data_IF_486642684040
#
_entry.id   IF_486642684040
#
_cell.length_a   1.000
_cell.length_b   1.000
_cell.length_c   1.000
_cell.angle_alpha   90.00
_cell.angle_beta   90.00
_cell.angle_gamma   90.00
#
_symmetry.space_group_name_H-M   'P 1'
#
loop_
_entity.id
_entity.type
_entity.pdbx_description
1 polymer ?
#
# COMPACT_ATOMS: atom_id res chain seq x y z
N UNK A 1 -28.82 2.77 21.08
CA UNK A 1 -29.05 2.21 19.43
C UNK A 1 -27.09 1.79 19.27
N UNK A 2 -27.22 0.76 18.91
CA UNK A 2 -25.62 0.61 17.96
C UNK A 2 -25.35 0.84 16.75
N UNK A 3 -24.01 1.54 16.60
CA UNK A 3 -23.73 2.75 15.23
C UNK A 3 -22.58 1.22 14.65
N UNK A 4 -22.34 2.30 13.64
CA UNK A 4 -21.37 1.18 12.30
C UNK A 4 -20.25 1.16 13.22
N UNK A 5 -19.52 2.79 13.99
CA UNK A 5 -18.85 2.99 14.87
C UNK A 5 -18.46 1.76 16.02
N UNK A 6 -19.65 1.37 16.76
CA UNK A 6 -19.80 0.03 17.70
C UNK A 6 -19.23 -1.30 17.45
N UNK A 7 -19.52 -1.48 15.95
CA UNK A 7 -19.03 -2.62 15.45
C UNK A 7 -17.78 -2.94 14.65
N UNK A 8 -16.95 -1.74 14.44
CA UNK A 8 -15.47 -1.36 14.05
C UNK A 8 -14.87 -1.31 15.33
N UNK A 9 -15.30 -0.58 16.34
CA UNK A 9 -14.55 -0.48 17.61
C UNK A 9 -14.46 -2.17 18.19
N UNK A 10 -15.58 -3.02 18.23
CA UNK A 10 -15.40 -4.21 18.55
C UNK A 10 -14.44 -5.30 17.84
N UNK A 11 -14.56 -4.80 16.58
CA UNK A 11 -13.81 -5.77 15.87
C UNK A 11 -12.39 -4.99 15.36
N UNK A 12 -11.94 -3.65 16.52
CA UNK A 12 -10.80 -3.66 16.72
C UNK A 12 -9.93 -4.09 17.82
N UNK A 13 -10.58 -4.53 18.69
CA UNK A 13 -10.43 -4.81 20.37
C UNK A 13 -10.09 -6.39 19.90
N UNK A 14 -10.50 -6.96 19.21
CA UNK A 14 -10.49 -8.65 19.21
C UNK A 14 -10.23 -8.96 17.47
N UNK A 15 -9.50 -8.42 16.80
CA UNK A 15 -9.20 -8.50 15.53
C UNK A 15 -8.78 -9.94 15.09
N UNK A 16 -8.51 -11.11 15.60
CA UNK A 16 -9.03 -12.87 15.34
C UNK A 16 -10.22 -13.26 15.51
N UNK A 17 -10.96 -12.67 16.55
CA UNK A 17 -12.38 -13.00 16.95
C UNK A 17 -13.03 -12.89 15.50
N UNK A 18 -14.06 -13.84 14.76
CA UNK A 18 -14.86 -13.90 14.01
C UNK A 18 -15.90 -13.56 14.43
N UNK A 19 -16.18 -13.38 15.27
CA UNK A 19 -17.75 -13.08 16.30
C UNK A 19 -18.11 -11.62 15.61
N UNK A 20 -17.62 -10.76 16.42
CA UNK A 20 -17.85 -9.45 15.85
C UNK A 20 -18.12 -9.38 14.55
N UNK A 21 -16.94 -9.65 13.40
CA UNK A 21 -17.56 -9.54 12.30
C UNK A 21 -18.59 -10.12 11.84
N UNK A 22 -19.01 -11.12 12.43
CA UNK A 22 -20.04 -11.94 11.98
C UNK A 22 -21.43 -11.14 12.24
N UNK A 23 -21.70 -10.77 13.55
CA UNK A 23 -22.61 -9.76 14.22
C UNK A 23 -22.90 -8.78 13.44
N UNK A 24 -21.65 -7.43 12.70
CA UNK A 24 -21.85 -6.71 12.07
C UNK A 24 -22.42 -6.94 10.75
N UNK A 25 -22.05 -8.18 9.97
CA UNK A 25 -22.56 -8.82 8.50
C UNK A 25 -23.52 -9.10 9.03
N UNK A 26 -23.99 -9.60 10.13
CA UNK A 26 -25.77 -9.60 9.82
C UNK A 26 -26.54 -8.44 9.99
N UNK A 27 -26.00 -7.67 10.59
CA UNK A 27 -26.43 -6.11 11.05
C UNK A 27 -26.30 -5.41 9.55
N UNK A 28 -25.28 -5.42 8.97
CA UNK A 28 -25.68 -4.87 7.31
C UNK A 28 -26.42 -5.73 6.61
N UNK A 29 -26.74 -6.85 6.53
CA UNK A 29 -27.65 -7.47 5.72
C UNK A 29 -28.93 -7.43 5.99
N UNK A 30 -29.20 -7.10 6.89
CA UNK A 30 -30.40 -6.76 7.81
C UNK A 30 -30.85 -5.38 6.84
N UNK A 31 -29.89 -4.18 6.33
CA UNK A 31 -30.07 -3.63 5.72
C UNK A 31 -29.79 -3.21 4.24
N UNK A 32 -29.37 -4.72 3.33
CA UNK A 32 -29.08 -4.70 2.32
C UNK A 32 -27.61 -3.90 1.90
N UNK A 33 -27.31 -3.74 3.01
CA UNK A 33 -25.79 -3.32 2.97
C UNK A 33 -24.32 -4.19 2.24
N UNK A 34 -23.61 -4.18 1.04
CA UNK A 34 -22.82 -4.70 0.52
C UNK A 34 -21.72 -4.93 1.14
N UNK A 35 -21.23 -4.13 1.96
CA UNK A 35 -20.50 -4.50 3.00
C UNK A 35 -20.62 -5.73 4.24
N UNK A 36 -21.72 -6.06 4.29
CA UNK A 36 -21.90 -7.78 4.95
C UNK A 36 -21.08 -8.35 3.98
N UNK A 37 -21.65 -8.89 2.80
CA UNK A 37 -20.26 -9.57 1.62
C UNK A 37 -18.85 -9.65 2.06
N UNK A 38 -18.09 -8.45 2.37
CA UNK A 38 -16.67 -8.09 2.56
C UNK A 38 -16.78 -8.76 3.72
N UNK A 39 -17.39 -8.84 4.85
CA UNK A 39 -16.88 -9.42 5.70
C UNK A 39 -17.19 -10.95 6.18
N UNK A 40 -17.97 -11.68 5.35
CA UNK A 40 -18.38 -12.99 5.19
C UNK A 40 -17.19 -13.62 4.27
N UNK A 41 -16.65 -13.13 3.17
CA UNK A 41 -15.62 -13.40 2.10
C UNK A 41 -14.77 -13.01 2.89
N UNK A 42 -14.40 -12.33 3.62
CA UNK A 42 -12.59 -12.07 4.44
C UNK A 42 -12.63 -13.09 5.15
N UNK A 43 -13.58 -13.74 5.92
CA UNK A 43 -13.18 -14.94 6.86
C UNK A 43 -13.61 -15.98 6.24
N UNK A 44 -13.82 -16.91 5.05
CA UNK A 44 -14.04 -17.54 3.96
C UNK A 44 -12.68 -17.98 3.64
N UNK A 45 -11.71 -16.49 3.59
CA UNK A 45 -10.58 -16.50 2.72
C UNK A 45 -9.88 -16.85 4.07
N UNK A 46 -9.53 -16.78 4.96
CA UNK A 46 -8.93 -16.97 5.75
C UNK A 46 -9.25 -18.17 6.64
N UNK A 47 -9.92 -18.72 6.12
CA UNK A 47 -10.54 -20.12 6.80
C UNK A 47 -10.39 -21.38 5.19
N UNK A 48 -9.84 -20.58 4.60
CA UNK A 48 -9.60 -21.76 3.60
C UNK A 48 -8.25 -22.46 3.55
N UNK A 49 -9.01 -23.75 3.25
CA UNK A 49 -7.72 -24.67 2.69
C UNK A 49 -7.16 -24.37 1.85
N UNK A 50 -5.35 -25.03 1.11
CA UNK A 50 -4.86 -24.66 0.15
C UNK A 50 -5.92 -24.39 -1.28
N UNK A 51 -6.32 -25.77 -1.34
CA UNK A 51 -6.73 -26.17 -2.99
C UNK A 51 -8.35 -24.81 -3.11
N UNK A 52 -8.89 -24.29 -2.30
CA UNK A 52 -9.34 -23.15 -1.86
C UNK A 52 -9.53 -21.24 -2.31
N UNK A 53 -8.06 -21.43 -1.36
CA UNK A 53 -7.28 -20.03 -1.68
C UNK A 53 -7.59 -19.37 -2.72
N UNK A 54 -7.53 -19.78 -3.92
CA UNK A 54 -7.67 -18.69 -5.19
C UNK A 54 -9.12 -18.33 -5.05
N UNK A 55 -10.34 -18.99 -5.45
CA UNK A 55 -11.89 -19.46 -5.84
C UNK A 55 -12.18 -18.18 -4.17
N UNK A 56 -11.98 -18.45 -3.09
CA UNK A 56 -12.24 -17.72 -1.87
C UNK A 56 -11.54 -16.45 -1.94
N UNK A 57 -10.21 -16.06 -2.76
CA UNK A 57 -9.44 -15.12 -2.82
C UNK A 57 -10.40 -14.00 -3.87
N UNK A 58 -10.60 -14.61 -5.06
CA UNK A 58 -11.55 -13.99 -5.90
C UNK A 58 -13.28 -13.49 -5.02
N UNK A 59 -13.52 -14.47 -4.44
CA UNK A 59 -15.10 -14.17 -3.90
C UNK A 59 -14.75 -13.01 -3.00
N UNK A 60 -13.45 -13.02 -2.29
CA UNK A 60 -13.05 -11.49 -1.22
C UNK A 60 -12.91 -10.26 -2.00
N UNK A 61 -12.07 -10.56 -3.07
CA UNK A 61 -12.11 -9.17 -4.08
C UNK A 61 -13.36 -8.75 -4.70
N UNK A 62 -14.16 -9.68 -5.38
CA UNK A 62 -15.51 -9.26 -5.61
C UNK A 62 -16.31 -8.45 -4.75
N UNK A 63 -16.21 -9.10 -3.60
CA UNK A 63 -17.27 -8.57 -1.94
C UNK A 63 -16.44 -6.92 -2.22
N UNK A 64 -15.16 -6.55 -1.87
CA UNK A 64 -14.09 -5.84 -1.54
C UNK A 64 -14.29 -4.79 -2.30
N UNK A 65 -14.28 -4.73 -3.74
CA UNK A 65 -14.76 -3.61 -5.34
C UNK A 65 -15.82 -3.02 -5.02
N UNK A 66 -17.12 -3.49 -3.65
CA UNK A 66 -18.03 -3.23 -3.94
C UNK A 66 -18.85 -2.24 -2.61
N UNK A 67 -17.49 -1.91 -1.28
CA UNK A 67 -17.44 -1.34 -0.62
C UNK A 67 -16.83 -0.10 -0.59
N UNK A 68 -16.92 1.15 -0.12
CA UNK A 68 -16.47 2.24 0.37
C UNK A 68 -14.89 1.79 0.64
N UNK A 69 -14.03 2.95 -0.30
CA UNK A 69 -12.54 2.61 -0.34
C UNK A 69 -12.31 3.62 1.25
N UNK A 70 -12.98 4.21 1.75
CA UNK A 70 -12.86 4.58 3.34
C UNK A 70 -12.73 3.80 4.29
N UNK A 71 -14.09 3.04 4.33
CA UNK A 71 -14.54 1.45 4.82
C UNK A 71 -13.21 0.51 4.70
N UNK A 72 -13.15 0.10 3.59
CA UNK A 72 -11.73 -0.60 3.23
C UNK A 72 -10.70 -0.11 4.10
N UNK A 73 -10.03 0.67 3.89
CA UNK A 73 -8.93 1.09 4.27
C UNK A 73 -8.94 1.36 6.03
N UNK A 74 -10.21 1.64 6.72
CA UNK A 74 -10.26 1.70 8.22
C UNK A 74 -10.06 -0.06 8.23
N UNK A 75 -10.70 -1.10 7.71
CA UNK A 75 -10.71 -2.61 8.18
C UNK A 75 -9.45 -3.47 8.04
N UNK A 76 -8.79 -2.60 6.77
CA UNK A 76 -7.58 -3.16 6.79
C UNK A 76 -6.30 -2.92 6.84
N UNK A 77 -6.52 -2.52 7.75
CA UNK A 77 -5.48 -1.83 9.01
C UNK A 77 -4.60 -2.60 9.59
N UNK A 78 -2.97 -2.57 9.58
CA UNK A 78 -2.28 -3.28 10.13
C UNK A 78 -2.97 -4.78 11.20
N UNK A 79 -3.17 -4.29 11.98
CA UNK A 79 -3.33 -5.43 13.15
C UNK A 79 -5.13 -5.99 13.11
N UNK A 80 -5.95 -5.64 12.22
CA UNK A 80 -7.32 -5.52 11.91
C UNK A 80 -7.25 -6.61 10.74
N UNK A 81 -6.02 -6.60 9.51
CA UNK A 81 -6.36 -7.20 8.22
C UNK A 81 -6.78 -8.75 8.53
N UNK A 82 -7.44 -8.92 8.21
CA UNK A 82 -8.24 -10.64 8.43
C UNK A 82 -7.37 -11.64 7.57
N UNK A 83 -7.31 -10.96 6.04
CA UNK A 83 -7.37 -11.78 4.73
C UNK A 83 -6.64 -11.27 4.05
N UNK A 84 -5.69 -11.51 2.91
CA UNK A 84 -4.76 -11.18 1.76
C UNK A 84 -5.42 -11.12 0.49
N UNK A 85 -6.45 -9.90 0.02
CA UNK A 85 -6.83 -9.97 -0.96
C UNK A 85 -5.84 -10.14 -2.23
N UNK A 86 -4.48 -10.25 -2.36
CA UNK A 86 -3.83 -10.73 -3.26
C UNK A 86 -3.13 -12.03 -3.26
N UNK A 87 -2.22 -12.64 -4.27
CA UNK A 87 -1.58 -13.71 -3.69
C UNK A 87 -0.57 -13.40 -3.56
N UNK A 88 -0.08 -12.17 -2.57
CA UNK A 88 1.64 -11.96 -2.60
C UNK A 88 1.59 -11.69 -1.04
N UNK A 89 2.61 -11.95 -0.35
CA UNK A 89 3.04 -11.65 0.99
C UNK A 89 2.54 -10.38 1.57
N UNK A 90 2.23 -10.06 2.64
CA UNK A 90 1.59 -8.63 2.88
C UNK A 90 2.67 -8.40 3.73
N UNK A 91 3.52 -7.18 3.55
CA UNK A 91 4.83 -6.47 4.00
C UNK A 91 4.41 -5.03 3.57
N UNK A 92 5.57 -4.18 4.00
CA UNK A 92 5.59 -2.59 4.13
C UNK A 92 7.23 -2.31 3.52
N UNK A 93 7.55 -2.09 2.31
CA UNK A 93 9.26 -1.17 1.80
C UNK A 93 8.97 -0.29 2.73
N UNK A 94 9.40 -0.04 4.29
CA UNK A 94 9.42 1.97 4.29
C UNK A 94 10.73 2.22 4.67
N UNK A 95 10.61 3.37 4.97
CA UNK A 95 12.26 4.26 5.39
C UNK A 95 12.38 4.38 6.74
N UNK A 96 14.02 4.54 7.47
CA UNK A 96 14.38 4.65 8.41
C UNK A 96 13.39 5.67 9.33
N UNK A 97 12.74 5.62 10.45
CA UNK A 97 12.29 6.14 11.38
C UNK A 97 12.79 6.78 12.79
N UNK A 98 14.26 6.51 12.43
CA UNK A 98 15.16 6.86 13.33
C UNK A 98 15.25 6.15 14.82
N UNK A 99 15.28 6.25 15.89
CA UNK A 99 15.24 5.64 17.18
C UNK A 99 13.84 4.47 17.28
N UNK A 100 13.03 5.06 16.55
CA UNK A 100 11.46 4.67 16.78
C UNK A 100 11.66 3.14 16.16
N UNK A 101 11.69 3.43 14.83
CA UNK A 101 12.21 2.22 13.55
C UNK A 101 13.43 2.07 12.55
N UNK A 102 14.48 1.76 13.32
CA UNK A 102 15.98 2.27 12.69
C UNK A 102 15.85 1.50 11.44
N UNK A 103 16.00 1.69 10.05
CA UNK A 103 16.05 1.17 8.72
C UNK A 103 17.46 0.38 8.63
N UNK A 104 17.79 -0.43 8.34
CA UNK A 104 19.16 -1.33 7.88
C UNK A 104 19.72 -0.50 6.50
N UNK A 105 18.81 -0.23 5.11
CA UNK A 105 19.51 0.78 4.23
C UNK A 105 18.80 1.92 3.72
N UNK A 106 18.20 2.39 2.66
CA UNK A 106 17.60 3.30 2.08
C UNK A 106 16.02 2.83 2.57
N UNK A 107 15.62 1.40 2.34
CA UNK A 107 14.17 0.51 2.21
C UNK A 107 14.71 -0.36 3.38
N UNK A 108 13.86 -0.49 4.79
CA UNK A 108 13.79 -1.98 4.76
C UNK A 108 11.93 -3.01 5.23
N UNK A 109 12.41 -4.34 4.98
CA UNK A 109 10.81 -4.49 4.40
C UNK A 109 10.40 -5.23 6.16
N UNK A 110 9.44 -4.26 6.63
CA UNK A 110 8.04 -4.67 7.25
C UNK A 110 7.32 -5.18 7.16
N UNK A 111 6.87 -6.79 8.23
CA UNK A 111 6.30 -7.16 8.49
C UNK A 111 4.65 -6.23 8.19
N UNK A 112 3.53 -6.56 7.59
CA UNK A 112 2.86 -5.60 7.45
C UNK A 112 1.77 -5.25 8.60
N UNK A 113 1.74 -6.57 9.93
CA UNK A 113 1.16 -6.70 10.92
C UNK A 113 1.88 -5.68 11.98
N UNK A 114 2.34 -5.40 11.76
CA UNK A 114 4.04 -4.74 13.05
C UNK A 114 4.18 -3.24 12.70
N UNK A 115 3.21 -2.69 11.64
CA UNK A 115 2.64 -1.40 11.28
C UNK A 115 1.92 -0.60 12.34
N UNK A 116 1.95 0.89 12.38
CA UNK A 116 1.38 1.58 13.07
C UNK A 116 -0.07 1.18 12.29
N UNK A 117 -1.37 1.63 13.00
CA UNK A 117 -2.78 1.76 12.54
C UNK A 117 -2.70 3.40 11.83
N UNK A 118 -3.04 3.42 10.54
CA UNK A 118 -3.12 5.32 10.15
C UNK A 118 -3.87 5.75 11.04
N UNK A 119 -4.13 6.67 11.49
CA UNK A 119 -4.96 8.11 12.06
C UNK A 119 -6.08 7.88 10.94
N UNK A 120 -7.33 7.87 11.52
CA UNK A 120 -8.92 7.29 10.57
C UNK A 120 -9.26 8.86 9.64
N UNK A 121 -8.63 10.20 11.13
CA UNK A 121 -8.18 11.88 10.36
C UNK A 121 -7.72 11.82 9.41
N UNK A 122 -6.79 11.04 8.90
CA UNK A 122 -6.26 10.99 7.62
C UNK A 122 -7.11 10.25 5.71
N UNK A 123 -8.08 9.38 6.23
CA UNK A 123 -8.67 8.47 5.27
C UNK A 123 -9.73 8.72 5.13
N UNK A 124 -10.11 10.27 4.83
CA UNK A 124 -11.10 10.92 4.53
C UNK A 124 -11.42 10.97 2.91
N UNK A 125 -11.28 10.55 1.98
CA UNK A 125 -11.44 10.26 0.65
C UNK A 125 -10.82 11.34 0.25
N UNK A 126 -10.59 12.55 0.96
CA UNK A 126 -10.06 14.12 0.73
C UNK A 126 -8.86 14.00 0.64
N UNK A 127 -7.99 13.38 0.84
CA UNK A 127 -5.91 13.09 0.65
C UNK A 127 -5.40 14.28 1.61
N UNK A 128 -6.36 14.93 2.75
CA UNK A 128 -6.10 16.16 3.31
C UNK A 128 -4.43 16.69 3.38
N UNK A 129 -3.57 15.66 3.30
CA UNK A 129 -2.35 15.63 3.98
C UNK A 129 -1.57 16.41 2.92
N UNK A 130 -2.42 16.31 1.19
CA UNK A 130 -1.81 16.71 -0.02
C UNK A 130 -1.93 18.12 -0.35
N UNK A 131 -1.58 19.08 0.68
CA UNK A 131 -1.76 20.74 0.55
C UNK A 131 -1.00 20.61 -0.90
N UNK A 132 -2.08 21.65 -1.85
CA UNK A 132 -1.64 22.14 -3.45
C UNK A 132 -0.55 23.05 -3.20
N UNK A 133 0.55 23.19 -2.63
CA UNK A 133 1.14 24.41 -2.49
C UNK A 133 2.27 23.95 -3.85
N UNK A 134 2.30 23.34 -4.27
CA UNK A 134 3.38 23.10 -5.40
C UNK A 134 2.75 23.04 -6.61
N UNK A 135 3.37 23.42 -7.29
CA UNK A 135 2.32 23.64 -9.25
C UNK A 135 3.21 22.12 -9.40
N UNK A 136 2.19 21.88 -10.24
CA UNK A 136 2.79 20.40 -11.10
C UNK A 136 3.78 20.55 -11.88
N UNK A 137 4.73 20.22 -12.71
CA UNK A 137 5.55 20.51 -13.80
C UNK A 137 4.35 20.31 -15.04
N UNK A 138 4.31 21.16 -16.19
CA UNK A 138 3.42 21.31 -17.27
C UNK A 138 3.09 20.32 -17.86
N UNK A 139 3.97 19.02 -17.88
CA UNK A 139 4.34 17.97 -18.39
C UNK A 139 3.16 16.74 -17.96
N UNK A 140 2.28 16.78 -16.53
CA UNK A 140 2.18 15.56 -16.26
C UNK A 140 0.52 15.38 -16.68
N UNK A 141 0.86 13.97 -16.87
CA UNK A 141 -1.03 13.76 -17.42
C UNK A 141 -1.20 12.42 -16.61
N UNK A 142 -2.36 12.13 -16.33
CA UNK A 142 -2.42 11.10 -15.47
C UNK A 142 -2.44 9.86 -16.20
N UNK A 143 -2.44 8.36 -16.07
CA UNK A 143 -2.18 7.62 -17.05
C UNK A 143 -3.38 7.18 -17.22
N UNK A 144 -3.60 6.42 -18.45
CA UNK A 144 -4.72 5.84 -19.25
C UNK A 144 -5.42 4.95 -18.51
N UNK A 145 -6.83 5.33 -17.91
CA UNK A 145 -7.71 3.76 -17.21
C UNK A 145 -7.13 2.39 -18.07
N UNK A 146 -7.35 1.51 -17.47
CA UNK A 146 -7.45 0.07 -17.90
C UNK A 146 -8.56 -0.45 -18.68
N UNK A 147 -8.55 -1.26 -19.76
CA UNK A 147 -9.84 -1.54 -20.63
C UNK A 147 -10.80 -2.30 -19.98
N UNK A 148 -11.10 -1.80 -18.42
CA UNK A 148 -12.36 -1.86 -17.79
C UNK A 148 -12.18 -0.88 -16.87
N UNK A 149 -13.44 -0.98 -16.09
CA UNK A 149 -14.27 0.10 -15.29
C UNK A 149 -13.19 -0.01 -13.48
N UNK A 150 -13.18 0.81 -13.54
CA UNK A 150 -11.96 1.11 -11.66
C UNK A 150 -13.46 2.07 -11.11
N UNK A 151 -13.25 1.82 -9.95
CA UNK A 151 -13.37 2.86 -8.95
C UNK A 151 -12.92 4.11 -9.09
N UNK A 152 -13.92 5.39 -8.77
CA UNK A 152 -13.30 6.78 -8.77
C UNK A 152 -12.37 7.13 -8.27
N UNK A 153 -12.27 6.69 -7.32
CA UNK A 153 -11.09 7.36 -6.22
C UNK A 153 -9.95 6.77 -6.55
N UNK A 154 -9.26 5.88 -7.54
CA UNK A 154 -7.92 6.15 -7.91
C UNK A 154 -7.39 7.09 -9.02
N UNK A 155 -8.23 6.99 -9.99
CA UNK A 155 -8.21 8.39 -11.00
C UNK A 155 -8.33 9.82 -10.40
N UNK A 156 -8.97 9.93 -9.26
CA UNK A 156 -9.09 10.99 -8.44
C UNK A 156 -7.99 11.70 -7.67
N UNK A 157 -7.10 10.86 -6.94
CA UNK A 157 -6.32 10.54 -6.11
C UNK A 157 -4.69 10.58 -7.54
N UNK A 158 -4.81 9.99 -7.94
CA UNK A 158 -3.61 10.31 -9.31
C UNK A 158 -4.05 11.40 -9.85
N UNK A 159 -4.77 12.48 -10.20
CA UNK A 159 -5.55 13.40 -10.37
C UNK A 159 -5.51 14.81 -9.43
N UNK A 160 -4.95 14.14 -8.31
CA UNK A 160 -5.04 15.21 -7.04
C UNK A 160 -4.23 16.31 -7.15
N UNK A 161 -4.18 17.09 -6.94
CA UNK A 161 -3.27 18.56 -7.43
C UNK A 161 -2.39 18.73 -6.25
N UNK A 162 -2.46 17.96 -5.23
CA UNK A 162 -1.19 18.26 -4.43
C UNK A 162 -0.32 16.90 -4.40
N UNK A 163 -0.58 15.88 -4.90
CA UNK A 163 0.16 14.70 -5.55
C UNK A 163 1.30 14.66 -5.82
N UNK A 164 1.78 16.11 -6.50
CA UNK A 164 3.38 16.57 -6.80
C UNK A 164 3.71 17.05 -5.74
N UNK A 165 3.16 17.62 -5.08
CA UNK A 165 3.96 17.96 -3.40
C UNK A 165 4.19 16.73 -2.38
N UNK A 166 3.83 15.84 -2.61
CA UNK A 166 4.35 14.21 -2.35
C UNK A 166 6.18 14.64 -1.68
N UNK A 167 6.28 14.55 -0.52
CA UNK A 167 7.89 14.91 -0.63
C UNK A 167 8.13 13.14 -0.52
N UNK A 168 9.53 13.08 -0.81
CA UNK A 168 10.38 11.91 -0.34
C UNK A 168 11.27 11.70 -0.31
N UNK A 169 12.15 11.57 1.13
CA UNK A 169 13.46 11.42 1.15
C UNK A 169 14.56 10.62 0.51
N UNK A 170 13.60 9.59 -0.41
CA UNK A 170 14.28 8.54 -1.18
C UNK A 170 14.23 9.46 -2.55
N UNK A 171 13.80 10.20 -3.03
CA UNK A 171 14.01 11.28 -4.60
C UNK A 171 12.56 10.13 -5.15
N UNK A 172 11.84 9.49 -4.63
CA UNK A 172 10.32 8.82 -5.53
C UNK A 172 10.06 9.86 -5.94
N UNK A 173 9.30 9.50 -7.32
CA UNK A 173 8.37 10.30 -8.03
C UNK A 173 7.37 9.56 -8.72
N UNK A 174 6.65 10.37 -9.24
CA UNK A 174 5.06 9.20 -10.02
C UNK A 174 5.78 9.07 -11.38
N UNK A 175 4.89 8.04 -11.69
CA UNK A 175 5.43 7.72 -13.67
C UNK A 175 4.30 8.28 -13.92
N UNK A 176 4.58 8.31 -15.97
CA UNK A 176 3.78 9.44 -16.29
C UNK A 176 3.06 8.42 -17.42
N UNK A 177 4.13 7.76 -17.47
CA UNK A 177 4.26 7.05 -19.09
C UNK A 177 4.08 5.38 -19.03
N UNK A 178 3.40 5.33 -18.11
CA UNK A 178 3.41 3.79 -17.81
C UNK A 178 2.14 3.26 -18.08
N UNK A 179 2.36 2.17 -18.39
CA UNK A 179 0.83 0.97 -19.22
C UNK A 179 0.62 0.25 -18.30
N UNK A 180 -0.41 -0.40 -18.70
CA UNK A 180 -1.23 -1.48 -17.60
C UNK A 180 -0.73 -2.94 -18.29
N UNK A 181 0.22 -3.58 -17.77
CA UNK A 181 0.71 -4.71 -17.67
C UNK A 181 -0.19 -6.55 -17.06
N UNK A 182 0.29 -7.20 -17.71
CA UNK A 182 -0.93 -8.46 -16.80
C UNK A 182 0.16 -8.61 -15.36
N UNK A 183 -1.38 -8.89 -14.30
CA UNK A 183 -0.14 -9.38 -13.30
C UNK A 183 0.59 -10.73 -12.87
N UNK A 184 1.86 -10.69 -12.52
CA UNK A 184 2.78 -11.89 -12.70
C UNK A 184 2.10 -13.18 -12.01
N UNK A 185 0.98 -12.89 -10.85
CA UNK A 185 0.47 -14.02 -10.26
C UNK A 185 -1.15 -14.24 -10.37
N UNK A 186 -1.80 -13.70 -11.17
CA UNK A 186 -3.19 -13.34 -11.61
C UNK A 186 -3.47 -13.85 -12.85
N UNK A 187 -4.28 -14.33 -12.87
CA UNK A 187 -4.91 -14.70 -14.34
C UNK A 187 -6.24 -13.74 -15.05
N UNK A 188 -6.25 -12.44 -14.33
CA UNK A 188 -7.60 -11.42 -14.27
C UNK A 188 -6.49 -9.92 -14.07
N UNK A 189 -5.74 -10.23 -13.15
CA UNK A 189 -5.72 -8.82 -12.81
C UNK A 189 -4.66 -8.15 -13.94
N UNK A 190 -4.44 -6.66 -13.64
CA UNK A 190 -3.36 -5.94 -14.50
C UNK A 190 -2.90 -5.13 -12.87
N UNK A 191 -1.30 -4.94 -13.17
CA UNK A 191 -0.62 -3.77 -12.68
C UNK A 191 -0.72 -2.77 -13.68
N UNK A 192 -0.09 -1.50 -13.06
CA UNK A 192 0.12 -0.40 -13.18
C UNK A 192 1.41 0.63 -12.60
N UNK A 193 2.46 0.48 -12.43
CA UNK A 193 3.69 1.20 -12.09
C UNK A 193 3.17 2.76 -12.08
N UNK A 194 2.98 3.20 -10.27
CA UNK A 194 2.93 4.92 -10.24
C UNK A 194 3.17 5.75 -9.50
N UNK A 195 4.71 4.57 -8.71
CA UNK A 195 5.37 5.84 -8.11
C UNK A 195 6.66 4.52 -8.24
N UNK A 196 7.90 5.32 -8.50
CA UNK A 196 8.92 4.47 -8.13
C UNK A 196 10.30 5.59 -7.37
N UNK A 197 11.13 4.74 -7.22
CA UNK A 197 12.59 5.36 -6.40
C UNK A 197 13.53 5.55 -7.79
N UNK A 198 14.16 7.21 -7.78
CA UNK A 198 15.17 7.31 -8.87
C UNK A 198 16.13 6.88 -8.66
N UNK A 199 16.94 5.95 -7.73
CA UNK A 199 17.95 5.16 -7.75
C UNK A 199 17.73 3.86 -8.17
N UNK A 200 16.58 3.51 -8.10
CA UNK A 200 16.15 2.14 -9.08
C UNK A 200 15.78 1.51 -7.43
N UNK A 201 14.35 1.19 -7.84
CA UNK A 201 13.52 -0.11 -6.97
C UNK A 201 13.26 0.35 -5.53
N UNK A 202 12.70 0.34 -4.58
CA UNK A 202 11.10 -0.18 -5.23
C UNK A 202 10.74 0.47 -5.70
N UNK A 203 9.49 -0.53 -6.92
CA UNK A 203 8.69 -0.02 -7.64
C UNK A 203 7.08 0.11 -6.94
N UNK A 204 6.64 0.54 -7.05
CA UNK A 204 5.07 0.50 -6.95
C UNK A 204 3.83 0.57 -7.49
N UNK A 205 2.94 -0.08 -7.77
CA UNK A 205 2.06 -0.52 -8.55
C UNK A 205 0.43 -0.68 -8.17
N UNK A 206 -0.42 -0.27 -9.14
CA UNK A 206 -1.46 -0.33 -8.63
C UNK A 206 -2.10 -1.61 -9.57
N UNK A 207 -2.20 -2.27 -8.51
CA UNK A 207 -2.82 -3.43 -8.76
C UNK A 207 -4.41 -3.79 -9.25
N UNK A 208 -5.29 -4.01 -10.23
CA UNK A 208 -6.53 -4.04 -10.62
C UNK A 208 -6.74 -4.76 -10.97
N UNK A 209 -8.26 -5.83 -10.54
CA UNK A 209 -8.85 -6.78 -10.97
C UNK A 209 -10.12 -6.23 -12.13
N UNK A 210 -10.48 -6.87 -13.16
CA UNK A 210 -11.66 -6.56 -13.58
C UNK A 210 -12.84 -6.25 -13.30
N UNK A 211 -13.11 -6.57 -11.82
CA UNK A 211 -14.46 -5.99 -11.52
C UNK A 211 -14.32 -5.08 -9.78
N UNK A 212 -13.46 -4.17 -10.75
CA UNK A 212 -12.98 -2.82 -10.09
C UNK A 212 -12.26 -2.71 -8.52
N UNK A 213 -11.53 -3.75 -8.33
CA UNK A 213 -10.92 -4.27 -6.88
C UNK A 213 -9.37 -3.68 -7.30
N UNK A 214 -9.37 -2.52 -6.32
CA UNK A 214 -7.88 -2.18 -6.08
C UNK A 214 -6.89 -1.90 -4.89
N UNK A 215 -5.88 -2.94 -5.67
CA UNK A 215 -4.84 -2.60 -4.49
C UNK A 215 -3.34 -2.05 -4.06
N UNK A 216 -2.28 -1.64 -3.42
CA UNK A 216 -1.00 -1.49 -3.77
C UNK A 216 -0.02 -2.75 -3.37
N UNK A 217 0.82 -3.04 -4.35
CA UNK A 217 1.88 -4.28 -4.67
C UNK A 217 2.92 -3.28 -4.72
N UNK A 218 4.39 -3.60 -4.08
CA UNK A 218 5.55 -2.90 -4.24
C UNK A 218 6.30 -4.32 -4.42
N UNK A 219 6.99 -4.25 -5.80
CA UNK A 219 8.36 -4.48 -6.36
C UNK A 219 9.69 -4.41 -6.39
N UNK A 220 10.75 -5.28 -6.66
CA UNK A 220 11.96 -4.91 -7.40
C UNK A 220 11.71 -5.19 -8.40
N UNK A 221 11.81 -4.05 -9.40
CA UNK A 221 12.32 -4.71 -11.12
C UNK A 221 14.08 -4.65 -10.84
N UNK A 222 13.84 -5.96 -11.60
CA UNK A 222 15.77 -5.70 -11.76
C UNK A 222 15.77 -5.52 -13.32
N UNK A 223 16.18 -4.68 -13.59
CA UNK A 223 15.98 -4.12 -14.68
C UNK A 223 17.56 -3.54 -14.84
N UNK A 224 18.42 -4.73 -15.20
CA UNK A 224 19.53 -3.81 -16.08
C UNK A 224 20.48 -2.39 -15.64
N UNK A 225 21.22 -2.78 -14.89
CA UNK A 225 22.44 -1.94 -15.77
C UNK A 225 22.36 -1.96 -16.95
N UNK A 226 22.13 -0.39 -17.14
CA UNK A 226 21.82 -0.08 -18.73
C UNK A 226 23.25 -0.46 -19.46
N UNK A 227 22.53 -1.49 -20.38
CA UNK A 227 23.25 -1.41 -21.96
C UNK A 227 23.45 -0.06 -22.31
N UNK A 228 24.44 0.58 -21.81
CA UNK A 228 25.62 1.74 -22.43
C UNK A 228 26.61 0.75 -23.36
N UNK A 229 26.45 0.79 -24.56
CA UNK A 229 26.76 0.27 -25.43
C UNK A 229 28.25 1.11 -25.62
N UNK A 230 29.02 1.06 -24.94
CA UNK A 230 30.94 0.84 -25.10
C UNK A 230 31.63 0.85 -23.80
N UNK A 231 32.37 -0.23 -23.96
CA UNK A 231 34.16 -0.17 -23.49
C UNK A 231 33.95 -0.99 -21.97
N UNK A 232 34.43 -2.09 -22.19
CA UNK A 232 35.37 -2.85 -20.95
C UNK A 232 34.24 -4.20 -20.40
N UNK A 233 33.79 -5.22 -21.09
CA UNK A 233 33.37 -6.14 -21.15
C UNK A 233 34.48 -7.01 -19.97
N UNK A 234 34.05 -7.37 -18.41
CA UNK A 234 34.65 -8.54 -17.72
C UNK A 234 34.78 -9.88 -18.56
N UNK A 235 35.47 -10.64 -18.13
CA UNK A 235 35.09 -11.78 -19.45
C UNK A 235 34.38 -13.27 -19.10
N UNK A 236 33.69 -13.72 -19.67
CA UNK A 236 33.14 -14.57 -20.24
C UNK A 236 33.43 -15.86 -19.12
N UNK A 237 33.30 -16.45 -18.75
CA UNK A 237 33.24 -17.97 -17.71
C UNK A 237 32.42 -18.25 -17.07
N UNK A 238 31.22 -17.84 -16.49
CA UNK A 238 30.15 -18.38 -16.17
C UNK A 238 28.99 -17.94 -16.48
N UNK A 239 28.86 -17.86 -18.07
CA UNK A 239 27.32 -17.72 -18.52
C UNK A 239 26.73 -18.87 -19.01
N UNK A 240 26.31 -19.48 -17.73
CA UNK A 240 25.48 -20.81 -18.28
C UNK A 240 23.98 -20.75 -17.40
N UNK A 241 22.56 -20.73 -17.61
CA UNK A 241 21.55 -20.75 -17.27
C UNK A 241 20.66 -19.96 -16.53
N UNK A 242 20.22 -18.96 -17.52
CA UNK A 242 19.36 -17.89 -17.53
C UNK A 242 18.19 -18.10 -18.60
N UNK A 243 18.42 -18.32 -20.07
CA UNK A 243 17.24 -17.79 -20.85
C UNK A 243 16.26 -19.19 -20.98
N UNK A 244 16.41 -19.77 -19.65
CA UNK A 244 15.32 -20.73 -19.98
C UNK A 244 14.28 -20.05 -18.47
N UNK A 245 14.57 -19.04 -18.22
CA UNK A 245 13.05 -18.79 -16.74
C UNK A 245 11.86 -18.18 -17.68
N UNK A 246 11.32 -19.28 -17.90
CA UNK A 246 9.53 -19.40 -17.71
C UNK A 246 9.61 -19.47 -16.52
N UNK A 247 9.97 -18.66 -15.67
CA UNK A 247 9.24 -18.14 -14.73
C UNK A 247 10.05 -17.13 -14.03
N UNK A 248 8.62 -16.11 -13.78
CA UNK A 248 9.25 -14.39 -13.73
C UNK A 248 9.44 -13.96 -12.22
N UNK A 249 11.04 -13.72 -12.11
CA UNK A 249 11.41 -12.98 -10.69
C UNK A 249 11.10 -11.65 -10.52
N UNK A 250 10.16 -11.30 -10.81
CA UNK A 250 9.37 -10.35 -9.67
C UNK A 250 8.84 -10.58 -8.36
N UNK A 251 9.23 -10.38 -7.10
CA UNK A 251 8.65 -11.01 -5.52
C UNK A 251 7.68 -9.47 -5.40
N UNK A 252 6.47 -9.72 -5.48
CA UNK A 252 5.43 -8.71 -5.37
C UNK A 252 4.57 -8.49 -3.76
N UNK A 253 4.79 -7.35 -3.01
CA UNK A 253 4.33 -7.79 -1.49
C UNK A 253 3.13 -7.06 -1.76
N UNK A 254 2.08 -7.41 -1.12
CA UNK A 254 0.90 -5.99 -0.86
C UNK A 254 1.12 -5.38 0.26
N UNK A 255 0.76 -3.95 -0.47
CA UNK A 255 1.59 -3.36 0.94
C UNK A 255 0.47 -2.01 1.37
N UNK A 256 -0.54 -2.16 0.64
CA UNK A 256 -1.90 -1.14 1.03
C UNK A 256 -2.98 -1.60 0.59
N UNK A 257 -4.35 -1.62 1.19
CA UNK A 257 -5.57 -1.15 0.60
C UNK A 257 -6.05 -0.36 -0.02
N UNK A 258 -5.89 0.59 -0.27
CA UNK A 258 -6.33 1.54 -1.08
C UNK A 258 -4.60 2.35 -1.36
N UNK A 259 -4.78 3.37 -2.50
CA UNK A 259 -4.26 4.36 -2.94
C UNK A 259 -3.91 5.48 -1.36
N UNK A 260 -5.27 5.65 -1.20
CA UNK A 260 -5.30 6.93 0.17
C UNK A 260 -4.60 6.60 1.21
N UNK A 261 -4.47 5.10 1.28
CA UNK A 261 -3.89 4.48 2.67
C UNK A 261 -2.13 4.42 1.99
N UNK A 262 -1.92 4.38 1.28
CA UNK A 262 -0.78 4.47 0.58
C UNK A 262 -0.01 5.54 0.82
N UNK A 263 -0.85 6.28 0.60
CA UNK A 263 -0.60 8.16 0.23
C UNK A 263 0.07 8.30 1.31
N UNK A 264 -1.31 7.99 2.46
CA UNK A 264 -0.92 8.63 3.96
C UNK A 264 0.05 8.20 4.79
N UNK A 265 0.35 6.77 4.59
CA UNK A 265 1.69 6.42 5.32
C UNK A 265 2.72 6.42 5.13
N UNK A 266 2.74 6.70 3.79
CA UNK A 266 4.55 7.03 2.66
C UNK A 266 4.24 8.86 3.29
N UNK A 267 3.18 9.41 3.14
CA UNK A 267 3.53 10.98 3.48
C UNK A 267 4.01 10.98 4.98
N UNK A 268 3.10 10.35 5.73
CA UNK A 268 3.30 10.06 7.47
C UNK A 268 4.89 10.03 7.61
N UNK A 269 5.75 8.56 7.05
CA UNK A 269 7.26 8.23 7.14
C UNK A 269 8.07 8.94 6.66
N UNK A 270 7.43 10.08 5.46
CA UNK A 270 8.41 10.47 4.93
C UNK A 270 8.39 12.38 6.00
N UNK A 271 7.68 12.59 6.45
CA UNK A 271 7.41 13.52 7.07
C UNK A 271 8.44 13.67 8.04
N UNK A 272 8.01 12.34 9.21
CA UNK A 272 8.43 12.11 10.19
C UNK A 272 9.87 11.54 9.99
N UNK A 273 10.33 11.07 8.71
CA UNK A 273 12.03 11.34 9.16
C UNK A 273 12.56 12.89 8.17
N UNK A 274 11.73 13.53 7.96
CA UNK A 274 12.22 14.90 7.46
C UNK A 274 12.73 15.40 9.40
N UNK A 275 11.63 15.15 10.05
CA UNK A 275 12.04 15.70 11.57
C UNK A 275 12.87 15.00 11.85
N UNK A 276 12.94 13.59 12.14
CA UNK A 276 14.51 12.98 13.44
C UNK A 276 15.54 12.99 12.62
N UNK A 277 15.88 13.23 11.03
CA UNK A 277 16.84 12.98 10.74
C UNK A 277 17.36 15.26 10.98
N UNK A 278 16.38 15.76 10.58
CA UNK A 278 16.50 17.09 10.75
C UNK A 278 17.23 17.75 9.65
N UNK A 279 16.56 17.22 8.34
CA UNK A 279 16.65 17.56 7.23
C UNK A 279 15.51 18.37 6.48
N UNK A 280 15.65 19.31 5.89
CA UNK A 280 16.99 20.13 5.84
C UNK A 280 17.63 20.35 7.03
N UNK A 281 18.69 21.35 7.42
CA UNK A 281 19.33 21.45 8.78
C UNK A 281 18.80 22.75 9.07
N UNK A 282 17.79 22.90 9.20
CA UNK A 282 17.17 24.01 9.84
C UNK A 282 17.68 23.99 11.83
N UNK A 283 18.03 25.29 11.92
CA UNK A 283 18.20 25.78 13.19
C UNK A 283 16.56 25.86 14.29
N UNK A 284 15.46 26.03 13.51
CA UNK A 284 14.54 25.66 14.27
C UNK A 284 13.43 24.06 14.27
N UNK A 285 13.39 23.58 15.36
CA UNK A 285 12.74 22.19 15.31
C UNK A 285 11.31 22.27 15.10
N UNK A 286 10.64 22.16 14.34
CA UNK A 286 9.61 21.99 14.22
C UNK A 286 8.91 20.73 15.28
N UNK A 287 7.90 21.00 15.80
CA UNK A 287 7.41 19.89 16.51
C UNK A 287 6.33 19.07 15.36
N UNK A 288 6.31 17.78 16.12
CA UNK A 288 5.28 16.96 15.11
C UNK A 288 4.02 16.97 15.67
N UNK A 289 3.56 16.64 14.71
CA UNK A 289 1.82 16.73 14.57
C UNK A 289 1.15 15.67 15.58
N UNK A 290 0.02 16.11 16.16
CA UNK A 290 -0.59 15.45 16.42
C UNK A 290 -0.84 13.55 16.22
N UNK A 291 -0.55 13.67 14.46
CA UNK A 291 -1.01 11.53 13.75
C UNK A 291 0.37 11.54 13.57
N UNK A 292 1.60 12.68 13.50
CA UNK A 292 2.44 11.60 13.51
C UNK A 292 3.31 11.26 14.82
N UNK A 293 3.13 12.11 16.07
CA UNK A 293 3.50 11.42 17.63
C UNK A 293 2.09 10.37 17.57
N UNK A 294 1.23 10.44 17.16
CA UNK A 294 0.69 8.75 17.55
C UNK A 294 0.96 7.93 16.80
N UNK A 295 1.77 8.21 15.66
CA UNK A 295 2.25 7.03 14.45
C UNK A 295 3.34 6.37 15.31
N UNK A 296 4.24 7.18 15.79
CA UNK A 296 5.51 7.13 16.32
C UNK A 296 5.21 6.18 17.83
N UNK A 297 3.94 6.62 18.65
CA UNK A 297 3.85 5.98 19.95
C UNK A 297 3.36 4.44 20.05
N UNK A 298 3.16 3.54 18.84
CA UNK A 298 3.60 2.36 18.27
C UNK A 298 4.45 1.59 18.83
N UNK A 299 5.81 2.45 18.60
CA UNK A 299 6.55 1.74 18.28
C UNK A 299 7.67 1.66 20.16
N UNK A 300 8.07 0.98 20.48
CA UNK A 300 8.65 0.69 21.73
C UNK A 300 9.80 1.69 22.12
N UNK A 301 9.52 2.97 23.41
CA UNK A 301 10.73 3.98 23.16
C UNK A 301 12.26 3.20 23.48
N UNK A 302 13.33 3.87 22.63
CA UNK A 302 14.46 3.28 22.43
C UNK A 302 15.19 2.75 23.63
N UNK A 303 15.76 1.90 23.97
CA UNK A 303 16.57 0.94 25.12
C UNK A 303 17.13 2.75 25.58
N UNK A 304 17.64 2.80 26.87
CA UNK A 304 17.65 3.71 27.67
C UNK A 304 19.16 3.24 27.67
N UNK A 305 20.04 4.27 27.26
CA UNK A 305 21.36 3.69 27.51
C UNK A 305 21.87 4.25 28.73
N UNK A 306 22.72 2.85 28.97
CA UNK A 306 23.03 3.10 30.47
C UNK A 306 24.14 3.68 30.31
#
# INVERSE_FOLDING_TARGET
>A
MTSDDDFLRAIQQNPTDPAPRLIFADWLDERADPRAGYLRTGLQLAQARPGQVADARRAFSQARAKCPATWIAELEQPATLLANPTPYESGWWGVDQGDARPARGTYELYPYRSLPPLPTSLLTQEARFLVAESPRPQTWQPPKPPNFELESDWDRLLRHPGLSALRSCTDCYFTHDAEWQADPNSDTAQSLRFYSDSQGSPDWFLRAEPWGDVTIVCGFVTSDYQDTPDDEDPPMDERDDWDNASGTGLELWYVAPTLEAFLARWWLENEIWYHVNRWPSADEVIPLTTEQSQYLAHYPPPPQSS
#
